data_IF_890154047726
#
_entry.id   IF_890154047726
#
_cell.length_a   1.000
_cell.length_b   1.000
_cell.length_c   1.000
_cell.angle_alpha   90.00
_cell.angle_beta   90.00
_cell.angle_gamma   90.00
#
_symmetry.space_group_name_H-M   'P 1'
#
loop_
_entity.id
_entity.type
_entity.pdbx_description
1 polymer ?
#
# COMPACT_ATOMS: atom_id res chain seq x y z
N UNK A 1 -36.13 -20.28 -5.58
CA UNK A 1 -36.04 -20.01 -6.93
C UNK A 1 -35.15 -18.59 -7.44
N UNK A 2 -33.71 -19.17 -6.96
CA UNK A 2 -32.48 -18.04 -7.33
C UNK A 2 -31.54 -18.07 -8.11
N UNK A 3 -31.44 -19.40 -8.19
CA UNK A 3 -30.17 -19.66 -9.40
C UNK A 3 -29.83 -19.54 -10.67
N UNK A 4 -31.28 -19.26 -11.22
CA UNK A 4 -31.30 -19.16 -12.41
C UNK A 4 -31.33 -17.79 -13.61
N UNK A 5 -31.48 -16.39 -12.34
CA UNK A 5 -30.89 -15.59 -12.93
C UNK A 5 -29.65 -15.23 -13.27
N UNK A 6 -29.00 -15.62 -12.38
CA UNK A 6 -27.14 -15.75 -11.99
C UNK A 6 -26.52 -16.55 -13.34
N UNK A 7 -27.43 -17.41 -13.90
CA UNK A 7 -27.07 -18.18 -15.02
C UNK A 7 -27.36 -17.38 -16.18
N UNK A 8 -28.61 -16.78 -16.38
CA UNK A 8 -29.00 -16.29 -17.43
C UNK A 8 -28.22 -14.52 -17.86
N UNK A 9 -27.46 -14.00 -16.93
CA UNK A 9 -26.58 -13.35 -16.45
C UNK A 9 -25.17 -13.53 -17.17
N UNK A 10 -24.46 -14.54 -17.10
CA UNK A 10 -23.42 -15.18 -17.08
C UNK A 10 -23.23 -15.89 -18.56
N UNK A 11 -24.89 -16.13 -18.92
CA UNK A 11 -24.48 -16.12 -20.71
C UNK A 11 -24.63 -14.96 -20.90
N UNK A 12 -25.03 -13.70 -20.92
CA UNK A 12 -25.31 -12.40 -21.53
C UNK A 12 -24.16 -12.04 -21.48
N UNK A 13 -23.57 -11.82 -20.22
CA UNK A 13 -21.82 -10.97 -20.51
C UNK A 13 -21.20 -12.07 -21.27
N UNK A 14 -20.99 -13.34 -21.66
CA UNK A 14 -20.05 -14.45 -22.45
C UNK A 14 -20.81 -13.61 -23.74
N UNK A 15 -22.24 -13.77 -24.12
CA UNK A 15 -22.39 -13.48 -25.82
C UNK A 15 -21.43 -11.91 -25.96
N UNK A 16 -21.80 -11.44 -25.27
CA UNK A 16 -21.69 -9.28 -24.58
C UNK A 16 -19.99 -9.59 -25.23
N UNK A 17 -19.38 -10.40 -24.86
CA UNK A 17 -17.96 -10.88 -25.38
C UNK A 17 -17.49 -11.34 -26.58
N UNK A 18 -18.47 -12.08 -27.48
CA UNK A 18 -18.30 -12.42 -28.56
C UNK A 18 -18.77 -11.37 -30.00
N UNK A 19 -18.98 -10.14 -29.70
CA UNK A 19 -19.25 -9.52 -30.13
C UNK A 19 -18.03 -8.26 -30.34
N UNK A 20 -17.22 -8.22 -31.30
CA UNK A 20 -16.00 -7.55 -31.39
C UNK A 20 -15.64 -6.25 -31.44
N UNK A 21 -16.50 -5.51 -30.31
CA UNK A 21 -16.60 -4.24 -29.97
C UNK A 21 -15.19 -4.22 -28.46
N UNK A 22 -14.40 -3.18 -28.55
CA UNK A 22 -13.42 -3.26 -27.97
C UNK A 22 -14.13 -3.47 -25.77
N UNK A 23 -13.50 -4.04 -25.45
CA UNK A 23 -14.10 -4.58 -24.05
C UNK A 23 -14.70 -3.49 -23.08
N UNK A 24 -16.19 -2.89 -23.00
CA UNK A 24 -16.42 -1.70 -21.87
C UNK A 24 -15.74 -2.46 -21.29
N UNK A 25 -14.70 -2.49 -20.17
CA UNK A 25 -14.38 -2.38 -18.69
C UNK A 25 -15.62 -2.15 -18.06
N UNK A 26 -16.63 -3.18 -17.16
CA UNK A 26 -17.72 -2.85 -16.49
C UNK A 26 -16.78 -2.43 -15.07
N UNK A 27 -16.66 -1.42 -14.62
CA UNK A 27 -16.11 -0.57 -13.70
C UNK A 27 -16.58 -1.74 -12.20
N UNK A 28 -15.52 -2.10 -11.63
CA UNK A 28 -16.37 -2.63 -10.25
C UNK A 28 -16.71 -1.28 -9.54
N UNK A 29 -17.86 -1.81 -8.21
CA UNK A 29 -18.21 -1.05 -7.40
C UNK A 29 -17.20 -0.63 -6.66
N UNK A 30 -16.03 -1.25 -6.25
CA UNK A 30 -14.86 -0.85 -5.56
C UNK A 30 -14.16 0.02 -6.49
N UNK A 31 -14.05 -0.16 -7.47
CA UNK A 31 -13.05 1.10 -8.74
C UNK A 31 -13.95 2.11 -8.25
N UNK A 32 -15.62 2.25 -8.34
CA UNK A 32 -16.13 3.72 -8.46
C UNK A 32 -16.39 4.15 -7.14
N UNK A 33 -15.85 3.79 -6.26
CA UNK A 33 -15.59 3.50 -4.62
C UNK A 33 -13.98 4.60 -4.83
N UNK A 34 -12.99 3.81 -5.01
CA UNK A 34 -11.68 4.60 -5.28
C UNK A 34 -11.50 5.97 -5.99
N UNK A 35 -12.12 5.47 -7.39
CA UNK A 35 -11.93 7.10 -7.56
C UNK A 35 -12.65 8.10 -7.35
N UNK A 36 -13.76 7.83 -6.20
CA UNK A 36 -14.42 8.50 -5.35
C UNK A 36 -13.47 9.32 -4.30
N UNK A 37 -12.80 8.66 -3.77
CA UNK A 37 -11.83 8.60 -2.57
C UNK A 37 -10.22 8.99 -2.82
N UNK A 38 -9.74 8.46 -3.76
CA UNK A 38 -8.54 9.19 -4.79
C UNK A 38 -9.17 11.04 -5.34
N UNK A 39 -10.06 11.21 -5.47
CA UNK A 39 -10.15 12.48 -5.80
C UNK A 39 -10.66 13.74 -4.89
N UNK A 40 -11.06 13.27 -4.07
CA UNK A 40 -11.08 13.48 -2.35
C UNK A 40 -9.78 13.51 -1.75
N UNK A 41 -8.88 13.14 -1.77
CA UNK A 41 -7.60 12.81 -1.49
C UNK A 41 -6.80 14.13 -1.20
N UNK A 42 -6.20 14.74 0.02
CA UNK A 42 -5.63 15.80 0.06
C UNK A 42 -4.45 15.16 1.32
N UNK A 43 -3.06 14.37 0.19
CA UNK A 43 -1.98 14.24 1.26
C UNK A 43 -1.46 16.05 1.91
N UNK A 44 -0.59 15.56 3.33
CA UNK A 44 0.27 16.59 3.14
C UNK A 44 1.37 16.65 2.12
N UNK A 45 2.28 17.77 2.26
CA UNK A 45 3.38 17.99 1.20
C UNK A 45 4.60 16.37 1.23
N UNK A 46 4.33 15.69 2.58
CA UNK A 46 5.46 14.70 2.79
C UNK A 46 4.71 13.38 2.14
N UNK A 47 3.63 13.24 1.74
CA UNK A 47 3.53 12.09 0.93
C UNK A 47 3.30 12.70 -0.22
N UNK A 48 3.92 11.37 -1.39
CA UNK A 48 3.97 12.00 -2.60
C UNK A 48 2.86 10.34 -3.14
N UNK A 49 1.82 10.18 -3.59
CA UNK A 49 1.20 8.91 -4.69
C UNK A 49 1.80 8.80 -6.07
N UNK A 50 1.85 7.83 -6.24
CA UNK A 50 2.31 7.48 -7.54
C UNK A 50 1.44 6.08 -8.49
N UNK A 51 1.50 5.73 -9.36
CA UNK A 51 0.52 4.96 -9.91
C UNK A 51 1.73 4.09 -10.85
N UNK A 52 2.80 3.12 -10.65
CA UNK A 52 3.43 2.17 -11.62
C UNK A 52 2.63 1.62 -12.55
N UNK A 53 1.73 1.41 -12.73
CA UNK A 53 1.50 0.39 -13.73
C UNK A 53 0.35 0.97 -14.67
N UNK A 54 0.99 2.94 -14.59
CA UNK A 54 -0.38 3.42 -15.51
C UNK A 54 -1.44 4.11 -14.62
N UNK A 55 -1.91 5.36 -15.15
CA UNK A 55 -2.92 6.25 -14.49
C UNK A 55 -4.39 5.17 -14.58
N UNK A 56 -4.42 4.52 -15.34
CA UNK A 56 -5.99 3.87 -15.26
C UNK A 56 -5.95 2.68 -14.41
N UNK A 57 -4.77 2.07 -13.68
CA UNK A 57 -4.55 0.84 -12.96
C UNK A 57 -4.48 1.53 -11.02
N UNK A 58 -6.01 2.17 -10.98
CA UNK A 58 -6.04 2.43 -9.30
C UNK A 58 -6.23 1.62 -8.20
N UNK A 59 -6.41 0.61 -8.82
CA UNK A 59 -6.69 -0.32 -7.26
C UNK A 59 -4.89 -0.79 -7.31
N UNK A 60 -3.73 -0.71 -7.73
CA UNK A 60 -2.61 -0.71 -7.55
C UNK A 60 -1.65 0.43 -7.64
N UNK A 61 -1.21 1.19 -6.53
CA UNK A 61 -0.93 2.39 -6.21
C UNK A 61 0.44 2.34 -5.29
N UNK A 62 0.98 3.22 -5.03
CA UNK A 62 2.16 3.57 -4.43
C UNK A 62 2.10 4.97 -3.24
N UNK A 63 2.53 4.52 -2.58
CA UNK A 63 2.64 6.19 -1.44
C UNK A 63 4.01 6.25 -0.85
N UNK A 64 4.52 7.28 -1.17
CA UNK A 64 6.31 7.66 -0.56
C UNK A 64 6.02 8.67 0.75
N UNK A 65 6.14 8.33 1.42
CA UNK A 65 5.98 9.66 2.73
C UNK A 65 7.60 9.73 2.80
N UNK A 66 7.88 10.91 3.83
CA UNK A 66 9.13 11.67 3.63
C UNK A 66 9.12 12.56 5.32
N UNK A 67 9.34 11.53 6.29
CA UNK A 67 8.75 12.45 7.35
C UNK A 67 9.56 13.76 7.50
N UNK A 68 9.02 15.16 7.83
CA UNK A 68 9.82 16.33 8.30
C UNK A 68 9.79 16.53 9.56
N UNK A 69 9.33 15.08 10.69
CA UNK A 69 9.79 16.06 12.16
C UNK A 69 10.06 14.54 12.56
N UNK A 70 10.57 14.31 13.72
CA UNK A 70 10.43 12.96 14.81
C UNK A 70 11.82 12.13 13.88
N UNK A 71 11.71 10.96 15.04
CA UNK A 71 12.91 9.80 14.65
C UNK A 71 13.19 9.45 13.15
N UNK A 72 12.11 9.78 12.51
CA UNK A 72 12.37 9.29 10.86
C UNK A 72 12.46 10.52 10.13
N UNK A 73 13.11 11.66 10.85
CA UNK A 73 13.01 12.75 9.56
C UNK A 73 14.15 12.22 8.65
N UNK A 74 13.73 12.96 7.73
CA UNK A 74 14.93 12.91 6.20
C UNK A 74 15.06 11.45 6.10
N UNK A 75 14.51 10.56 6.39
CA UNK A 75 13.74 9.16 5.65
C UNK A 75 13.17 9.11 4.77
N UNK A 76 12.67 8.01 3.97
CA UNK A 76 12.23 7.79 2.66
C UNK A 76 11.39 6.34 2.73
N UNK A 77 10.26 6.52 2.68
CA UNK A 77 9.18 5.17 2.89
C UNK A 77 8.56 5.06 1.98
N UNK A 78 8.53 3.83 0.57
CA UNK A 78 7.71 3.67 0.25
C UNK A 78 6.60 2.72 0.49
N UNK A 79 5.35 2.85 0.48
CA UNK A 79 4.21 1.34 0.43
C UNK A 79 3.67 1.32 -0.83
N UNK A 80 3.66 0.08 -0.93
CA UNK A 80 2.01 -0.21 -2.03
C UNK A 80 1.20 -0.84 -1.53
N UNK A 81 -0.20 -0.10 -2.13
CA UNK A 81 -1.68 -0.34 -1.87
C UNK A 81 -2.16 -1.31 -3.21
N UNK A 82 -3.04 -2.48 -2.57
CA UNK A 82 -3.61 -3.40 -3.61
C UNK A 82 -5.12 -3.02 -2.79
N UNK A 83 -5.70 -2.90 -3.59
CA UNK A 83 -7.00 -2.53 -3.52
C UNK A 83 -7.73 -3.95 -4.05
N UNK A 84 -8.78 -4.46 -3.31
CA UNK A 84 -9.48 -5.72 -3.94
C UNK A 84 -10.84 -4.48 -4.38
N UNK A 85 -11.59 -5.41 -5.73
CA UNK A 85 -12.47 -5.21 -5.78
C UNK A 85 -13.84 -5.27 -5.28
N UNK A 86 -13.71 -5.71 -4.21
CA UNK A 86 -15.03 -5.77 -2.93
C UNK A 86 -14.74 -4.88 -1.99
N UNK A 87 -14.02 -3.28 -2.06
CA UNK A 87 -13.27 -2.46 -1.31
C UNK A 87 -15.09 -1.20 -1.22
N UNK A 88 -15.57 -0.82 -0.25
CA UNK A 88 -14.90 -0.71 1.13
C UNK A 88 -14.75 -2.14 1.82
N UNK A 89 -15.32 -2.84 1.46
CA UNK A 89 -15.73 -4.42 2.78
C UNK A 89 -14.56 -4.64 2.78
N UNK A 90 -13.42 -4.77 2.10
CA UNK A 90 -12.77 -5.59 2.34
C UNK A 90 -11.29 -4.26 2.30
N UNK A 91 -10.64 -4.41 3.74
CA UNK A 91 -9.79 -3.21 3.21
C UNK A 91 -8.42 -3.01 2.51
N UNK A 92 -7.61 -2.17 1.73
CA UNK A 92 -6.76 -2.35 0.85
C UNK A 92 -5.17 -3.11 1.73
N UNK A 93 -4.70 -4.11 1.03
CA UNK A 93 -3.47 -4.50 1.64
C UNK A 93 -2.62 -3.49 1.08
N UNK A 94 -1.73 -3.18 2.19
CA UNK A 94 -0.36 -2.37 2.13
C UNK A 94 0.96 -2.79 2.85
N UNK A 95 1.95 -2.78 2.29
CA UNK A 95 3.29 -2.97 2.35
C UNK A 95 4.71 -1.90 1.89
N UNK A 96 5.47 -2.24 3.30
CA UNK A 96 6.17 -1.27 3.40
C UNK A 96 7.11 -1.69 2.11
N UNK A 97 7.59 -1.12 1.00
CA UNK A 97 8.81 -1.75 -0.03
C UNK A 97 10.01 -1.09 0.52
N UNK A 98 10.16 0.21 1.40
CA UNK A 98 11.99 0.36 1.89
C UNK A 98 12.15 -0.72 3.09
N UNK A 99 12.69 -1.94 2.47
CA UNK A 99 12.97 -3.34 3.39
C UNK A 99 12.62 -2.94 5.00
N UNK A 100 11.33 -3.64 5.70
CA UNK A 100 11.34 -4.47 6.39
C UNK A 100 12.48 -5.58 5.91
N UNK A 101 13.31 -6.31 6.72
CA UNK A 101 13.65 -8.29 6.62
C UNK A 101 12.80 -8.23 8.03
N UNK A 102 11.95 -8.72 7.78
CA UNK A 102 11.15 -9.65 8.42
C UNK A 102 10.72 -10.93 7.83
N UNK A 103 10.75 -11.66 8.50
CA UNK A 103 10.40 -13.27 7.67
C UNK A 103 9.41 -13.88 8.73
N UNK A 104 9.05 -13.19 9.62
CA UNK A 104 7.94 -13.57 10.60
C UNK A 104 7.61 -12.27 11.58
N UNK A 105 6.33 -11.40 10.79
CA UNK A 105 5.66 -10.21 11.94
C UNK A 105 4.79 -10.18 12.72
N UNK A 106 5.33 -10.07 13.86
CA UNK A 106 4.18 -8.87 14.30
C UNK A 106 4.81 -7.73 15.39
N UNK A 107 5.50 -6.69 14.80
CA UNK A 107 5.83 -5.42 15.17
C UNK A 107 7.22 -5.49 16.33
N UNK A 108 8.25 -6.09 15.58
CA UNK A 108 9.54 -5.65 16.18
C UNK A 108 9.70 -4.96 17.37
N UNK A 109 9.48 -6.04 18.50
CA UNK A 109 9.56 -6.08 20.41
C UNK A 109 10.42 -5.62 20.50
N UNK A 110 11.67 -5.79 20.36
CA UNK A 110 13.10 -5.25 20.38
C UNK A 110 13.57 -3.65 20.50
N UNK A 111 12.91 -3.31 19.49
CA UNK A 111 12.69 -2.04 18.83
C UNK A 111 11.81 -1.20 19.89
N UNK A 112 10.78 -1.62 20.46
CA UNK A 112 9.36 -1.09 20.57
C UNK A 112 10.67 -1.24 22.37
N UNK A 113 10.66 -2.32 22.81
CA UNK A 113 11.53 -2.00 24.73
C UNK A 113 12.73 -0.98 24.23
N UNK A 114 13.51 -1.05 23.41
CA UNK A 114 14.38 0.14 23.30
C UNK A 114 13.54 1.47 23.22
N UNK A 115 12.40 1.83 22.71
CA UNK A 115 11.71 3.09 22.91
C UNK A 115 11.17 3.31 24.38
N UNK A 116 10.49 2.29 24.63
CA UNK A 116 10.09 2.59 25.92
C UNK A 116 11.12 2.91 27.31
N UNK A 117 12.35 1.80 26.83
CA UNK A 117 13.52 2.04 28.23
C UNK A 117 14.71 2.99 27.95
N UNK A 118 14.70 3.45 26.84
CA UNK A 118 16.07 4.31 26.54
C UNK A 118 15.79 5.30 24.61
N UNK A 119 14.88 6.06 24.74
CA UNK A 119 14.66 6.69 23.72
C UNK A 119 15.57 7.51 23.04
N UNK A 120 16.48 7.86 23.63
CA UNK A 120 17.87 8.24 23.04
C UNK A 120 18.57 7.52 22.05
N UNK A 121 18.65 6.00 22.64
CA UNK A 121 19.16 5.06 22.00
C UNK A 121 18.51 4.17 21.03
N UNK A 122 16.89 4.59 20.93
CA UNK A 122 15.92 4.19 19.87
C UNK A 122 16.87 5.40 18.68
N UNK A 123 16.37 6.51 18.65
CA UNK A 123 16.44 7.51 18.14
C UNK A 123 18.03 7.32 17.93
N UNK A 124 19.14 6.98 17.98
CA UNK A 124 20.21 6.38 17.67
C UNK A 124 20.60 5.39 16.64
N UNK A 125 19.16 4.47 17.08
CA UNK A 125 19.28 3.31 16.07
C UNK A 125 18.50 3.42 14.79
N UNK A 126 17.75 4.51 14.99
CA UNK A 126 16.97 4.95 13.91
C UNK A 126 17.70 5.60 12.84
N UNK A 127 18.52 6.56 13.29
CA UNK A 127 19.44 7.20 12.41
C UNK A 127 20.74 6.39 11.91
N UNK A 128 21.29 5.57 12.65
CA UNK A 128 22.11 4.29 12.57
C UNK A 128 21.61 3.34 11.39
N UNK A 129 19.93 2.52 11.60
CA UNK A 129 19.59 2.15 10.23
C UNK A 129 19.19 2.63 9.15
N UNK A 130 18.74 3.95 8.94
CA UNK A 130 18.35 4.73 8.19
C UNK A 130 19.57 5.09 6.62
N UNK A 131 20.72 5.10 7.30
CA UNK A 131 21.68 6.07 6.63
C UNK A 131 22.52 4.61 6.41
N UNK A 132 21.94 3.03 6.31
CA UNK A 132 22.30 1.98 5.92
C UNK A 132 23.05 1.09 6.58
N UNK A 133 23.16 0.55 7.75
CA UNK A 133 24.23 0.01 8.33
C UNK A 133 23.06 -0.85 9.61
N UNK A 134 23.94 -1.47 10.27
CA UNK A 134 23.42 -2.13 11.61
C UNK A 134 22.68 -1.68 12.34
N UNK A 135 22.08 -2.81 13.02
CA UNK A 135 21.28 -2.37 14.38
C UNK A 135 21.50 -3.73 15.29
N UNK A 136 22.20 -4.10 16.09
CA UNK A 136 22.59 -5.40 16.36
C UNK A 136 23.22 -6.35 15.28
N UNK A 137 22.69 -7.81 15.11
CA UNK A 137 23.18 -8.23 13.80
C UNK A 137 22.15 -8.07 12.92
N UNK A 138 20.92 -7.27 12.65
CA UNK A 138 20.45 -6.83 11.35
C UNK A 138 21.06 -5.81 10.90
N UNK A 139 21.25 -5.93 9.49
CA UNK A 139 21.21 -4.80 8.58
C UNK A 139 20.08 -4.26 7.88
N UNK A 140 20.17 -3.10 8.14
CA UNK A 140 19.18 -1.97 7.08
C UNK A 140 19.93 -1.16 5.99
N UNK A 141 18.82 -1.77 4.91
CA UNK A 141 19.77 -0.60 3.82
C UNK A 141 18.73 0.76 3.67
N UNK A 142 19.89 1.43 3.18
CA UNK A 142 19.64 2.81 3.54
C UNK A 142 18.58 3.78 3.00
N UNK A 143 17.70 3.91 3.64
CA UNK A 143 16.88 4.92 3.06
C UNK A 143 16.51 6.58 3.52
N UNK A 144 17.65 6.97 3.90
CA UNK A 144 16.98 8.57 3.23
C UNK A 144 18.08 8.99 2.39
#
# INVERSE_FOLDING_TARGET
MIRLFKVKEKQRELAESANGGAPIKKQSAGELRLHKDISELNLPKSCIISFPNGKDDLMNFEVSIRPDEGYYLGGNFSFSFQVSPIYPHEAPKVKCKTKEPNYEDPLNHDAAAVLRDNPKMFEANVRRAMAGGYVGQTFFTRCM
#
